data_IF_943933271863
#
_entry.id   IF_943933271863
#
_cell.length_a   1.000
_cell.length_b   1.000
_cell.length_c   1.000
_cell.angle_alpha   90.00
_cell.angle_beta   90.00
_cell.angle_gamma   90.00
#
_symmetry.space_group_name_H-M   'P 1'
#
loop_
_entity.id
_entity.type
_entity.pdbx_description
1 polymer ?
#
# COMPACT_ATOMS: atom_id res chain seq x y z
N UNK A 1 4.59 24.56 -4.87
CA UNK A 1 4.61 23.09 -4.66
C UNK A 1 5.00 22.30 -3.45
N UNK A 2 6.22 22.98 -3.40
CA UNK A 2 6.94 22.36 -1.37
C UNK A 2 5.83 22.68 -0.59
N UNK A 3 5.77 23.85 -0.43
CA UNK A 3 4.80 24.57 0.92
C UNK A 3 3.21 24.65 0.44
N UNK A 4 2.69 23.57 -0.41
CA UNK A 4 1.46 22.92 -0.14
C UNK A 4 1.46 21.53 -0.09
N UNK A 5 2.31 20.99 0.22
CA UNK A 5 2.47 19.53 0.68
C UNK A 5 1.57 19.71 1.43
N UNK A 6 0.43 18.53 1.59
CA UNK A 6 -0.10 18.07 2.91
C UNK A 6 -0.43 16.43 3.61
N UNK A 7 -1.70 16.00 2.86
CA UNK A 7 -1.58 14.35 2.96
C UNK A 7 -1.13 13.74 2.12
N UNK A 8 -0.47 14.36 1.23
CA UNK A 8 0.23 13.86 0.61
C UNK A 8 -0.48 13.59 -1.12
N UNK A 9 0.33 13.87 -2.60
CA UNK A 9 -0.44 13.73 -3.69
C UNK A 9 -0.35 12.22 -4.17
N UNK A 10 -0.85 11.65 -4.66
CA UNK A 10 -0.72 10.13 -5.14
C UNK A 10 -2.43 9.99 -6.26
N UNK A 11 -2.20 9.12 -7.04
CA UNK A 11 -2.88 8.68 -8.04
C UNK A 11 -4.11 7.85 -7.21
N UNK A 12 -5.25 7.86 -7.95
CA UNK A 12 -6.49 7.33 -7.67
C UNK A 12 -6.44 5.96 -7.70
N UNK A 13 -6.46 4.80 -6.96
CA UNK A 13 -6.76 3.55 -7.22
C UNK A 13 -8.20 2.84 -7.40
N UNK A 14 -8.24 2.45 -8.68
CA UNK A 14 -9.80 1.62 -9.14
C UNK A 14 -10.23 1.05 -8.45
N UNK A 15 -9.27 -0.16 -7.81
CA UNK A 15 -9.58 -1.00 -6.90
C UNK A 15 -9.92 -0.65 -5.86
N UNK A 16 -9.54 0.23 -4.92
CA UNK A 16 -9.93 0.73 -3.66
C UNK A 16 -11.12 1.51 -3.62
N UNK A 17 -11.40 2.38 -5.07
CA UNK A 17 -12.10 3.01 -5.27
C UNK A 17 -13.67 2.57 -5.85
N UNK A 18 -13.43 0.98 -6.00
CA UNK A 18 -14.94 0.10 -6.26
C UNK A 18 -15.11 -0.33 -4.79
N UNK A 19 -13.80 -0.35 -3.70
CA UNK A 19 -14.54 -1.11 -2.55
C UNK A 19 -15.05 0.03 -1.75
N UNK A 20 -14.71 1.22 -1.83
CA UNK A 20 -15.60 2.13 -1.49
C UNK A 20 -17.00 2.48 -1.76
N UNK A 21 -16.68 2.41 -3.13
CA UNK A 21 -18.49 2.27 -4.27
C UNK A 21 -19.16 1.42 -3.56
N UNK A 22 -18.78 0.17 -3.00
CA UNK A 22 -19.85 -0.44 -2.51
C UNK A 22 -20.52 -0.88 -1.25
N UNK A 23 -19.54 0.52 -0.87
CA UNK A 23 -20.40 0.64 0.55
C UNK A 23 -21.98 1.19 0.46
N UNK A 24 -22.94 0.21 1.03
CA UNK A 24 -24.19 0.84 1.47
C UNK A 24 -24.58 1.81 2.70
N UNK A 25 -25.27 3.00 2.09
CA UNK A 25 -25.59 4.11 3.30
C UNK A 25 -25.81 3.34 4.46
N UNK A 26 -24.83 4.10 5.56
CA UNK A 26 -24.52 3.66 6.82
C UNK A 26 -25.99 3.83 7.57
N UNK A 27 -27.19 4.99 7.18
CA UNK A 27 -28.52 4.84 7.46
C UNK A 27 -29.29 4.06 6.94
N UNK A 28 -29.13 2.89 5.69
CA UNK A 28 -30.35 1.87 5.71
C UNK A 28 -31.14 2.34 4.32
N UNK A 29 -31.20 3.35 3.69
CA UNK A 29 -31.54 4.06 2.51
C UNK A 29 -31.63 3.19 1.30
N UNK A 30 -30.98 1.72 1.02
CA UNK A 30 -30.46 0.66 0.09
C UNK A 30 -29.91 1.62 -1.28
N UNK A 31 -28.90 2.57 -0.95
CA UNK A 31 -28.47 3.27 -2.10
C UNK A 31 -27.00 3.72 -1.69
N UNK A 32 -25.84 3.85 -2.39
CA UNK A 32 -24.38 4.18 -2.34
C UNK A 32 -24.29 5.71 -1.42
N UNK A 33 -23.28 4.85 -0.45
CA UNK A 33 -22.97 5.96 0.89
C UNK A 33 -22.27 6.57 -0.15
N UNK A 34 -21.52 6.55 -1.18
CA UNK A 34 -20.33 6.84 -2.12
C UNK A 34 -20.59 7.23 -3.56
N UNK A 35 -21.75 7.88 -3.82
CA UNK A 35 -22.03 7.97 -5.60
C UNK A 35 -21.10 8.75 -5.87
N UNK A 36 -20.57 9.87 -5.61
CA UNK A 36 -19.28 10.23 -6.44
C UNK A 36 -18.15 9.05 -6.61
N UNK A 37 -18.15 8.07 -5.87
CA UNK A 37 -17.11 6.74 -6.57
C UNK A 37 -17.29 5.86 -7.77
N UNK A 38 -18.43 6.12 -7.82
CA UNK A 38 -19.33 5.05 -8.99
C UNK A 38 -19.38 5.94 -10.47
N UNK A 39 -19.75 7.42 -10.15
CA UNK A 39 -19.26 8.19 -10.91
C UNK A 39 -17.80 8.32 -11.45
N UNK A 40 -16.80 8.19 -10.36
CA UNK A 40 -15.29 8.39 -10.89
C UNK A 40 -14.69 6.82 -11.81
N UNK A 41 -15.42 5.78 -11.35
CA UNK A 41 -15.01 4.15 -11.89
C UNK A 41 -15.66 4.52 -13.10
N UNK A 42 -17.30 5.22 -12.95
CA UNK A 42 -17.88 4.84 -14.69
C UNK A 42 -16.77 6.02 -15.76
N UNK A 43 -16.49 7.17 -14.76
CA UNK A 43 -15.93 8.49 -16.34
C UNK A 43 -13.92 7.62 -16.40
N UNK A 44 -13.28 6.73 -15.70
CA UNK A 44 -11.82 6.43 -15.27
C UNK A 44 -11.83 4.92 -16.55
N UNK A 45 -12.75 4.24 -16.93
CA UNK A 45 -12.92 3.37 -17.87
C UNK A 45 -11.63 3.33 -18.64
N UNK A 46 -10.39 2.62 -18.87
CA UNK A 46 -9.75 2.97 -20.01
C UNK A 46 -10.29 2.76 -21.93
N UNK A 47 -9.62 2.60 -22.63
CA UNK A 47 -10.03 2.43 -24.04
C UNK A 47 -10.37 1.34 -24.43
N UNK A 48 -9.69 0.10 -23.79
CA UNK A 48 -9.57 -1.30 -23.89
C UNK A 48 -10.76 -2.03 -22.62
N UNK A 49 -11.78 -0.74 -22.45
CA UNK A 49 -12.33 -1.58 -21.26
C UNK A 49 -12.18 -1.92 -19.97
N UNK A 50 -10.81 -2.21 -19.68
CA UNK A 50 -10.61 -2.07 -18.35
C UNK A 50 -10.31 -0.69 -17.17
N UNK A 51 -9.56 -1.47 -16.16
CA UNK A 51 -9.24 -0.21 -15.07
C UNK A 51 -7.81 -0.46 -14.31
N UNK A 52 -7.04 0.50 -14.39
CA UNK A 52 -5.56 0.09 -13.92
C UNK A 52 -4.57 1.68 -14.13
N UNK A 53 -3.93 1.50 -14.25
CA UNK A 53 -2.43 2.38 -14.81
C UNK A 53 -1.85 2.37 -16.49
N UNK A 54 -2.71 4.04 -16.18
CA UNK A 54 -2.18 4.46 -17.84
C UNK A 54 -1.28 4.10 -18.48
N UNK A 55 -0.06 4.00 -18.25
CA UNK A 55 1.34 4.41 -18.95
C UNK A 55 1.95 2.78 -18.93
N UNK A 56 1.41 2.21 -17.55
CA UNK A 56 2.05 0.82 -17.62
C UNK A 56 0.97 -0.13 -17.43
N UNK A 57 1.49 -1.34 -18.21
CA UNK A 57 0.36 -2.66 -18.69
C UNK A 57 0.92 -3.61 -17.84
N UNK A 58 0.16 -3.86 -16.78
CA UNK A 58 0.41 -5.45 -15.50
C UNK A 58 -0.95 -6.25 -15.71
N UNK A 59 -1.14 -7.38 -16.23
CA UNK A 59 -1.45 -8.12 -16.23
C UNK A 59 -3.06 -8.31 -14.72
N UNK A 60 -1.85 -8.11 -13.33
CA UNK A 60 -2.34 -8.12 -12.26
C UNK A 60 -2.84 -6.85 -11.75
N UNK A 61 -2.29 -5.96 -12.19
CA UNK A 61 -2.66 -4.73 -12.00
C UNK A 61 -4.43 -4.41 -12.51
N UNK A 62 -4.51 -4.99 -13.98
CA UNK A 62 -5.48 -4.52 -14.90
C UNK A 62 -6.70 -5.17 -14.46
N UNK A 63 -6.62 -6.75 -14.10
CA UNK A 63 -7.32 -7.76 -13.86
C UNK A 63 -8.09 -7.05 -12.41
N UNK A 64 -7.39 -7.27 -11.67
CA UNK A 64 -7.92 -7.01 -10.30
C UNK A 64 -8.67 -5.81 -10.43
N UNK A 65 -8.13 -4.42 -11.02
CA UNK A 65 -8.56 -3.25 -11.02
C UNK A 65 -10.47 -3.04 -11.67
N UNK A 66 -10.54 -3.95 -12.53
CA UNK A 66 -11.05 -4.26 -13.71
C UNK A 66 -12.31 -5.10 -12.88
N UNK A 67 -12.33 -6.20 -12.51
CA UNK A 67 -12.94 -6.99 -11.79
C UNK A 67 -13.56 -5.81 -10.24
N UNK A 68 -12.88 -5.68 -9.64
CA UNK A 68 -13.54 -4.52 -8.62
C UNK A 68 -14.63 -3.99 -9.36
N UNK A 69 -14.24 -2.91 -10.00
CA UNK A 69 -15.20 -1.54 -10.53
C UNK A 69 -16.62 -2.29 -11.53
N UNK A 70 -16.12 -3.24 -12.18
CA UNK A 70 -17.18 -4.14 -12.52
C UNK A 70 -18.27 -5.04 -11.65
N UNK A 71 -17.68 -5.23 -10.91
CA UNK A 71 -18.26 -5.61 -9.37
C UNK A 71 -19.16 -4.19 -8.88
N UNK A 72 -18.37 -3.22 -8.22
CA UNK A 72 -19.09 -2.11 -8.43
C UNK A 72 -20.29 -1.46 -8.97
N UNK A 73 -20.22 -1.38 -10.22
CA UNK A 73 -21.21 -0.78 -11.13
C UNK A 73 -22.63 -1.85 -11.43
N UNK A 74 -21.99 -3.26 -11.29
CA UNK A 74 -22.87 -4.35 -11.20
C UNK A 74 -23.84 -4.30 -9.85
N UNK A 75 -23.26 -4.75 -8.84
CA UNK A 75 -23.88 -4.45 -7.61
C UNK A 75 -25.21 -3.13 -7.48
N UNK A 76 -24.80 -2.07 -8.04
CA UNK A 76 -25.96 -1.09 -7.97
C UNK A 76 -26.69 -0.87 -9.57
N UNK A 77 -26.53 -1.62 -10.69
CA UNK A 77 -27.29 -1.99 -11.64
C UNK A 77 -26.90 -0.51 -12.61
N UNK A 78 -25.72 -0.08 -12.35
CA UNK A 78 -25.47 1.58 -13.36
C UNK A 78 -24.18 1.25 -14.35
N UNK A 79 -24.66 1.89 -15.44
CA UNK A 79 -23.52 1.69 -16.65
C UNK A 79 -22.98 0.32 -17.16
N UNK A 80 -24.41 -0.40 -17.36
CA UNK A 80 -23.98 -1.50 -17.61
C UNK A 80 -23.51 -2.08 -19.21
N UNK A 81 -23.27 -0.63 -20.13
CA UNK A 81 -22.12 -0.70 -21.39
C UNK A 81 -20.91 -0.94 -20.73
N UNK A 82 -20.14 0.00 -19.65
CA UNK A 82 -18.87 -0.47 -19.04
C UNK A 82 -18.93 -1.39 -18.09
N UNK A 83 -19.77 -1.80 -17.84
CA UNK A 83 -19.75 -3.54 -17.03
C UNK A 83 -19.15 -4.42 -18.20
N UNK A 84 -20.25 -4.04 -19.37
CA UNK A 84 -20.19 -5.11 -20.55
C UNK A 84 -18.70 -5.08 -20.93
N UNK A 85 -17.91 -4.62 -21.30
CA UNK A 85 -16.64 -3.92 -21.98
C UNK A 85 -15.38 -4.31 -20.86
N UNK A 86 -15.81 -4.13 -19.22
CA UNK A 86 -14.78 -4.76 -18.24
C UNK A 86 -14.94 -6.21 -17.94
N UNK A 87 -15.91 -7.09 -18.47
CA UNK A 87 -16.07 -8.55 -18.43
C UNK A 87 -15.46 -8.60 -19.83
N UNK A 88 -15.58 -8.17 -20.80
CA UNK A 88 -15.10 -8.54 -22.46
C UNK A 88 -13.71 -8.66 -21.93
N UNK A 89 -12.69 -7.26 -21.45
CA UNK A 89 -11.58 -7.18 -21.18
C UNK A 89 -10.92 -8.84 -20.40
N UNK A 90 -11.99 -8.71 -19.16
CA UNK A 90 -11.42 -9.75 -18.15
C UNK A 90 -11.17 -11.12 -18.99
N UNK A 91 -12.22 -11.52 -19.85
CA UNK A 91 -12.29 -12.33 -20.83
C UNK A 91 -11.34 -12.93 -21.17
N UNK A 92 -10.95 -11.80 -22.20
CA UNK A 92 -9.99 -11.99 -23.30
C UNK A 92 -8.29 -11.34 -22.63
N UNK A 93 -8.12 -11.24 -21.31
CA UNK A 93 -7.15 -11.06 -20.92
C UNK A 93 -6.32 -12.32 -19.48
N UNK A 94 -7.65 -12.61 -18.96
CA UNK A 94 -6.92 -13.69 -17.68
C UNK A 94 -6.11 -14.54 -17.62
N UNK A 95 -5.85 -15.31 -19.07
CA UNK A 95 -4.97 -16.28 -19.06
C UNK A 95 -3.58 -15.43 -19.33
N UNK A 96 -3.50 -14.25 -19.19
CA UNK A 96 -2.22 -13.49 -19.42
C UNK A 96 -1.24 -13.82 -17.94
N UNK A 97 -2.18 -13.80 -16.95
CA UNK A 97 -1.80 -14.01 -15.55
C UNK A 97 -0.78 -15.37 -15.36
N UNK A 98 -0.92 -16.33 -16.26
CA UNK A 98 -0.04 -17.34 -16.26
C UNK A 98 1.44 -17.27 -16.58
N UNK A 99 1.62 -16.41 -17.27
CA UNK A 99 3.16 -15.97 -18.01
C UNK A 99 3.11 -14.74 -17.62
N UNK A 100 2.80 -13.79 -16.50
CA UNK A 100 3.14 -12.54 -15.65
C UNK A 100 3.56 -12.97 -14.22
N UNK A 101 5.21 -12.04 -14.44
CA UNK A 101 6.21 -12.28 -13.17
C UNK A 101 5.06 -12.10 -11.89
N UNK A 102 5.64 -12.93 -11.20
CA UNK A 102 5.26 -12.54 -9.65
C UNK A 102 5.75 -11.58 -8.51
N UNK A 103 6.95 -10.85 -9.14
CA UNK A 103 7.79 -10.41 -8.84
C UNK A 103 6.88 -8.56 -8.42
N UNK A 104 6.48 -8.13 -9.43
CA UNK A 104 5.48 -7.09 -9.24
C UNK A 104 4.35 -7.21 -8.94
N UNK A 105 3.56 -8.49 -8.69
CA UNK A 105 2.24 -8.68 -8.23
C UNK A 105 2.12 -7.53 -6.94
N UNK A 106 0.77 -7.05 -6.61
CA UNK A 106 0.22 -6.32 -6.09
C UNK A 106 0.12 -7.03 -4.82
N UNK A 107 0.31 -6.17 -3.96
CA UNK A 107 0.74 -6.60 -2.62
C UNK A 107 -1.25 -7.03 -2.35
N UNK A 108 -1.20 -8.20 -1.43
CA UNK A 108 -2.15 -8.90 -1.19
C UNK A 108 -2.92 -9.70 -2.17
N UNK A 109 -2.51 -9.33 -3.60
CA UNK A 109 -3.47 -9.95 -5.09
C UNK A 109 -3.77 -11.45 -4.90
N UNK A 110 -2.85 -12.56 -4.08
CA UNK A 110 -3.41 -13.71 -3.98
C UNK A 110 -4.52 -13.78 -2.89
N UNK A 111 -5.06 -12.61 -2.38
CA UNK A 111 -5.87 -12.86 -1.01
C UNK A 111 -7.24 -12.42 -1.86
N UNK A 112 -6.97 -10.89 -1.93
CA UNK A 112 -8.01 -10.13 -2.53
C UNK A 112 -8.72 -10.44 -3.82
N UNK A 113 -7.75 -11.29 -4.89
CA UNK A 113 -8.19 -11.55 -6.12
C UNK A 113 -9.35 -12.57 -5.87
N UNK A 114 -9.15 -13.57 -5.26
CA UNK A 114 -9.77 -14.56 -5.33
C UNK A 114 -11.27 -14.29 -4.31
N UNK A 115 -10.84 -13.70 -3.51
CA UNK A 115 -12.06 -12.74 -3.03
C UNK A 115 -13.36 -12.13 -3.78
N UNK A 116 -12.57 -11.30 -5.08
CA UNK A 116 -13.46 -10.69 -5.54
C UNK A 116 -13.57 -11.93 -6.65
N UNK A 117 -13.54 -12.66 -7.08
CA UNK A 117 -13.73 -13.83 -8.09
C UNK A 117 -14.99 -14.51 -7.49
N UNK A 118 -14.90 -14.85 -6.06
CA UNK A 118 -16.06 -15.02 -5.04
C UNK A 118 -17.43 -14.49 -5.42
N UNK A 119 -17.43 -12.87 -5.14
CA UNK A 119 -18.26 -11.83 -4.96
C UNK A 119 -18.87 -12.29 -6.01
N UNK A 120 -17.91 -11.89 -7.63
CA UNK A 120 -18.88 -11.94 -8.66
C UNK A 120 -19.40 -13.35 -9.48
N UNK A 121 -18.98 -14.05 -8.62
CA UNK A 121 -19.56 -15.46 -8.45
C UNK A 121 -21.02 -14.87 -7.88
N UNK A 122 -21.45 -14.85 -7.14
CA UNK A 122 -22.48 -14.26 -6.03
C UNK A 122 -23.50 -13.25 -7.06
N UNK A 123 -22.96 -12.33 -7.92
CA UNK A 123 -23.58 -11.35 -9.02
C UNK A 123 -23.91 -12.01 -10.32
N UNK A 124 -23.74 -12.92 -10.43
CA UNK A 124 -23.56 -13.79 -11.48
C UNK A 124 -22.78 -13.21 -12.71
N UNK A 125 -21.90 -12.61 -12.17
CA UNK A 125 -20.81 -12.29 -13.34
C UNK A 125 -20.12 -13.47 -13.98
N UNK A 126 -20.17 -13.31 -15.63
CA UNK A 126 -19.91 -14.57 -16.20
C UNK A 126 -17.82 -14.06 -16.38
N UNK A 127 -17.52 -14.58 -15.99
CA UNK A 127 -16.28 -14.71 -16.00
C UNK A 127 -15.44 -16.70 -16.14
N UNK A 128 -14.45 -16.42 -17.04
CA UNK A 128 -14.06 -17.85 -17.45
C UNK A 128 -13.40 -18.77 -15.72
N UNK A 129 -14.86 -19.06 -15.04
CA UNK A 129 -14.53 -20.03 -13.99
C UNK A 129 -13.77 -20.97 -13.92
N UNK A 130 -14.12 -21.97 -15.14
CA UNK A 130 -13.05 -23.10 -15.43
C UNK A 130 -11.16 -22.58 -15.72
N UNK A 131 -10.91 -21.96 -15.78
CA UNK A 131 -9.93 -21.38 -16.01
C UNK A 131 -8.62 -22.04 -15.18
N UNK A 132 -7.72 -22.27 -15.43
CA UNK A 132 -6.43 -23.45 -14.84
C UNK A 132 -5.82 -21.93 -13.75
N UNK A 133 -5.96 -21.17 -14.52
CA UNK A 133 -5.07 -20.27 -13.38
C UNK A 133 -6.47 -19.68 -12.15
N UNK A 134 -7.08 -19.65 -11.98
CA UNK A 134 -8.12 -19.59 -11.01
C UNK A 134 -7.42 -20.89 -10.20
N UNK A 135 -7.15 -21.84 -10.31
CA UNK A 135 -6.95 -23.31 -9.72
C UNK A 135 -5.17 -22.81 -8.47
N UNK A 136 -4.88 -22.32 -9.49
CA UNK A 136 -3.74 -21.85 -9.36
C UNK A 136 -3.72 -20.73 -7.91
N UNK A 137 -4.15 -19.86 -8.22
CA UNK A 137 -4.57 -18.51 -7.09
C UNK A 137 -5.73 -19.06 -6.18
N UNK A 138 -6.17 -19.77 -5.87
CA UNK A 138 -6.85 -20.10 -4.87
C UNK A 138 -5.92 -21.06 -4.07
N UNK A 139 -5.15 -22.37 -5.11
CA UNK A 139 -4.32 -22.98 -3.85
C UNK A 139 -3.32 -22.09 -3.64
N UNK A 140 -3.23 -20.80 -3.83
CA UNK A 140 -1.67 -19.38 -3.38
C UNK A 140 -2.47 -19.32 -2.02
N UNK A 141 -3.53 -18.65 -2.22
CA UNK A 141 -4.46 -18.05 -0.88
C UNK A 141 -4.87 -19.10 -0.05
N UNK A 142 -5.11 -20.29 -0.07
CA UNK A 142 -5.80 -20.85 0.80
C UNK A 142 -4.24 -21.48 1.43
N UNK A 143 -2.73 -21.68 1.17
CA UNK A 143 -1.45 -21.73 1.32
C UNK A 143 -1.04 -20.12 2.21
N UNK A 144 -1.39 -19.09 1.77
CA UNK A 144 -1.16 -17.87 2.47
C UNK A 144 -2.06 -17.72 3.70
N UNK A 145 -2.88 -18.06 3.25
CA UNK A 145 -4.10 -17.58 4.40
C UNK A 145 -3.80 -18.98 5.75
N UNK A 146 -2.96 -20.25 5.55
CA UNK A 146 -2.42 -20.94 6.55
C UNK A 146 -1.32 -20.50 7.07
N UNK A 147 -0.83 -19.35 6.30
CA UNK A 147 0.77 -18.57 7.66
C UNK A 147 0.70 -17.73 8.22
N UNK A 148 -0.82 -16.73 7.93
CA UNK A 148 -1.39 -15.80 8.49
C UNK A 148 -1.72 -16.38 10.19
N UNK A 149 -0.58 -15.33 11.04
CA UNK A 149 -1.28 -16.04 12.45
C UNK A 149 -2.64 -15.05 13.10
N UNK A 150 -3.71 -15.83 12.49
CA UNK A 150 -4.64 -15.08 13.28
C UNK A 150 -4.98 -14.54 14.26
N UNK A 151 -4.52 -14.79 15.59
CA UNK A 151 -4.28 -14.45 16.63
C UNK A 151 -3.46 -13.48 16.82
N UNK A 152 -2.66 -13.30 16.59
CA UNK A 152 -1.61 -11.91 16.14
C UNK A 152 -2.25 -10.80 15.64
N UNK A 153 -3.15 -10.93 14.28
CA UNK A 153 -3.41 -10.15 13.45
C UNK A 153 -4.60 -9.57 14.34
N UNK A 154 -5.29 -10.31 15.36
CA UNK A 154 -6.73 -9.52 15.37
C UNK A 154 -6.05 -8.91 17.07
N UNK A 155 -4.61 -8.89 17.87
CA UNK A 155 -4.12 -8.64 18.61
C UNK A 155 -3.21 -7.47 18.79
N UNK A 156 -2.63 -7.25 17.30
CA UNK A 156 -1.59 -6.48 17.45
C UNK A 156 -1.57 -5.91 16.19
N UNK A 157 -1.10 -4.36 16.13
CA UNK A 157 -0.96 -3.98 14.61
C UNK A 157 -0.24 -4.51 13.39
N UNK A 158 -0.90 -4.76 12.52
CA UNK A 158 0.33 -5.61 11.50
C UNK A 158 -0.11 -4.94 10.07
N UNK A 159 0.85 -5.57 9.21
CA UNK A 159 0.95 -4.91 7.80
C UNK A 159 -0.82 -5.68 6.75
N UNK A 160 -1.20 -6.94 7.62
CA UNK A 160 -2.60 -7.47 7.27
C UNK A 160 -3.74 -6.79 7.71
N UNK A 161 -3.65 -5.72 8.42
CA UNK A 161 -4.94 -4.76 8.74
C UNK A 161 -4.94 -3.95 7.35
N UNK A 162 -4.07 -3.72 6.49
CA UNK A 162 -4.28 -3.27 5.03
C UNK A 162 -4.79 -3.85 4.01
N UNK A 163 -5.24 -5.40 4.24
CA UNK A 163 -5.41 -5.73 3.30
C UNK A 163 -6.94 -7.19 3.99
N UNK A 164 -7.86 -6.13 4.74
CA UNK A 164 -8.67 -6.85 5.62
C UNK A 164 -9.87 -7.37 4.24
N UNK A 165 -10.20 -7.35 3.72
CA UNK A 165 -11.00 -7.17 2.41
C UNK A 165 -10.89 -8.06 1.92
N UNK A 166 -9.76 -9.41 1.59
CA UNK A 166 -9.72 -10.59 1.42
C UNK A 166 -9.82 -11.48 2.21
N UNK A 167 -9.42 -11.52 3.76
CA UNK A 167 -9.63 -12.26 4.69
C UNK A 167 -11.30 -12.76 5.01
N UNK A 168 -11.50 -14.37 5.52
CA UNK A 168 -12.16 -14.73 6.02
C UNK A 168 -11.93 -14.95 7.78
N UNK A 169 -13.01 -14.76 8.09
CA UNK A 169 -13.49 -15.20 9.58
C UNK A 169 -13.18 -13.74 10.51
N UNK A 170 -13.50 -12.68 10.38
CA UNK A 170 -12.62 -11.29 10.80
C UNK A 170 -13.49 -11.60 12.55
N UNK A 171 -12.55 -11.11 13.72
CA UNK A 171 -13.11 -10.79 15.07
C UNK A 171 -13.18 -9.29 14.91
N UNK A 172 -14.63 -8.24 14.54
CA UNK A 172 -14.52 -6.96 14.77
C UNK A 172 -14.25 -6.26 15.69
N UNK A 173 -14.63 -7.22 17.34
CA UNK A 173 -14.59 -6.53 18.02
C UNK A 173 -13.00 -6.11 18.54
N UNK A 174 -12.26 -7.25 18.33
CA UNK A 174 -10.43 -7.35 18.57
C UNK A 174 -10.29 -6.01 17.15
N UNK A 175 -10.20 -6.10 16.43
CA UNK A 175 -9.90 -5.53 14.94
C UNK A 175 -10.30 -3.92 14.94
N UNK A 176 -11.41 -3.56 16.01
CA UNK A 176 -12.23 -2.51 15.91
C UNK A 176 -10.81 -1.39 17.10
N UNK A 177 -10.02 -2.38 17.69
CA UNK A 177 -9.26 -2.07 18.50
C UNK A 177 -7.84 -1.72 17.93
N UNK A 178 -7.86 -1.94 17.25
CA UNK A 178 -6.26 -2.03 16.16
C UNK A 178 -6.17 -0.37 15.19
N UNK A 179 -7.67 -0.32 14.94
CA UNK A 179 -7.96 1.36 14.25
C UNK A 179 -6.62 1.70 14.25
N UNK A 180 -6.12 2.73 13.17
CA UNK A 180 -5.08 3.92 13.22
C UNK A 180 -6.37 5.10 13.92
N UNK A 181 -6.02 5.98 14.31
CA UNK A 181 -6.25 7.23 15.20
C UNK A 181 -6.55 8.38 13.57
N UNK A 182 -6.78 7.82 13.17
CA UNK A 182 -7.26 8.87 11.35
C UNK A 182 -9.13 8.15 11.01
N UNK A 183 -8.88 6.77 11.72
CA UNK A 183 -10.36 5.91 11.36
C UNK A 183 -10.28 4.81 10.00
N UNK A 184 -8.80 4.87 9.71
CA UNK A 184 -8.66 4.03 8.92
C UNK A 184 -8.07 2.58 9.37
N UNK A 185 -7.63 1.36 8.55
CA UNK A 185 -7.63 0.34 8.98
C UNK A 185 -5.90 0.70 8.05
N UNK A 186 -5.30 0.49 8.67
CA UNK A 186 -3.48 1.01 8.46
C UNK A 186 -3.60 1.40 7.14
N UNK A 187 -4.18 2.51 6.74
CA UNK A 187 -4.34 3.80 5.49
C UNK A 187 -4.66 3.07 4.20
N UNK A 188 -4.99 2.05 4.67
CA UNK A 188 -6.40 1.40 3.72
C UNK A 188 -7.51 1.64 2.90
N UNK A 189 -7.83 2.21 1.90
CA UNK A 189 -9.40 2.54 1.63
C UNK A 189 -10.40 1.74 1.50
N UNK A 190 -9.44 0.62 0.54
CA UNK A 190 -10.46 -0.66 0.52
C UNK A 190 -10.68 -1.39 1.79
N UNK A 191 -9.59 -1.65 2.79
CA UNK A 191 -9.73 -2.44 3.96
C UNK A 191 -10.61 -2.11 4.80
N UNK A 192 -10.76 -0.54 4.50
CA UNK A 192 -11.64 0.26 5.86
C UNK A 192 -13.14 0.21 5.16
N UNK A 193 -12.85 0.49 3.89
CA UNK A 193 -14.53 0.56 2.83
C UNK A 193 -15.08 -0.76 3.92
N UNK A 194 -13.95 -1.97 3.70
CA UNK A 194 -14.70 -3.57 3.77
C UNK A 194 -15.07 -3.44 5.36
N UNK A 195 -14.26 -2.86 6.35
CA UNK A 195 -14.44 -2.67 7.72
C UNK A 195 -16.15 -1.76 8.12
N UNK A 196 -16.32 -0.88 7.53
CA UNK A 196 -17.57 -0.17 7.53
C UNK A 196 -18.57 -0.68 7.32
N UNK A 197 -18.52 -1.83 5.93
CA UNK A 197 -19.91 -2.54 5.49
C UNK A 197 -20.03 -3.33 6.34
N UNK A 198 -18.58 -4.28 7.22
CA UNK A 198 -19.38 -4.85 8.41
C UNK A 198 -19.69 -4.40 9.82
N UNK A 199 -19.15 -3.41 9.98
CA UNK A 199 -19.53 -2.80 11.21
C UNK A 199 -20.38 -1.65 11.80
N UNK A 200 -20.39 -0.56 10.28
CA UNK A 200 -20.64 0.64 10.19
C UNK A 200 -20.62 1.72 11.59
N UNK A 201 -18.66 1.41 11.53
CA UNK A 201 -18.06 2.37 12.43
C UNK A 201 -18.03 3.85 11.75
N UNK A 202 -18.32 4.86 12.77
CA UNK A 202 -18.04 6.28 12.65
C UNK A 202 -16.98 6.28 12.27
N UNK A 203 -15.88 6.34 12.49
CA UNK A 203 -14.40 6.70 12.35
C UNK A 203 -13.97 6.12 10.80
N UNK A 204 -14.57 5.21 10.43
CA UNK A 204 -14.41 4.21 9.07
C UNK A 204 -15.16 5.14 7.99
N UNK A 205 -15.93 5.51 8.43
CA UNK A 205 -17.22 6.60 7.55
C UNK A 205 -16.15 7.85 7.63
N UNK A 206 -15.79 8.75 8.40
CA UNK A 206 -15.48 9.94 8.29
C UNK A 206 -14.11 9.97 7.95
N UNK A 207 -13.08 8.46 7.54
CA UNK A 207 -11.76 8.58 7.00
C UNK A 207 -12.12 8.47 5.35
N UNK A 208 -13.24 8.05 5.14
CA UNK A 208 -13.47 7.29 3.73
C UNK A 208 -14.17 8.63 3.42
N UNK A 209 -15.49 9.44 3.66
CA UNK A 209 -15.43 10.46 3.28
C UNK A 209 -14.32 11.74 2.95
N UNK A 210 -13.61 11.78 3.99
CA UNK A 210 -12.55 12.64 3.69
C UNK A 210 -11.69 12.44 2.54
N UNK A 211 -11.38 11.18 2.85
CA UNK A 211 -10.27 10.76 1.20
C UNK A 211 -11.18 11.32 -0.02
N UNK A 212 -12.12 10.62 -0.15
CA UNK A 212 -13.47 10.68 -1.03
C UNK A 212 -13.57 12.23 -1.67
N UNK A 213 -13.62 13.14 -0.44
CA UNK A 213 -13.71 14.39 -0.65
C UNK A 213 -12.33 14.89 -1.68
N UNK A 214 -11.29 14.56 -1.20
CA UNK A 214 -9.83 14.75 -1.26
C UNK A 214 -9.62 14.65 -2.82
N UNK A 215 -10.32 13.72 -3.18
CA UNK A 215 -9.96 12.66 -4.26
C UNK A 215 -10.64 12.97 -5.34
N UNK A 216 -12.01 13.61 -5.86
CA UNK A 216 -13.19 13.67 -5.79
C UNK A 216 -14.12 12.58 -6.58
N UNK A 217 -14.44 11.60 -5.40
CA UNK A 217 -14.81 10.70 -5.71
C UNK A 217 -14.05 9.48 -5.91
N UNK A 218 -12.65 9.27 -6.41
CA UNK A 218 -11.66 8.49 -6.15
C UNK A 218 -11.71 8.46 -4.72
N UNK A 219 -10.40 7.39 -4.59
CA UNK A 219 -9.65 7.24 -3.63
C UNK A 219 -7.83 6.50 -4.11
N UNK A 220 -7.03 7.04 -3.49
CA UNK A 220 -5.86 5.75 -3.58
C UNK A 220 -6.04 4.74 -3.30
N UNK A 221 -4.65 3.69 -2.86
CA UNK A 221 -4.61 2.55 -2.30
C UNK A 221 -4.07 2.74 -0.93
N UNK A 222 -3.62 4.06 -0.58
CA UNK A 222 -3.10 4.23 0.69
C UNK A 222 -3.48 5.67 1.48
N UNK A 223 -3.63 6.32 2.06
CA UNK A 223 -4.14 7.76 2.73
C UNK A 223 -3.97 7.74 3.58
N UNK A 224 -2.97 8.41 4.62
CA UNK A 224 -2.06 9.85 3.92
C UNK A 224 -0.86 9.03 3.49
N UNK A 225 -0.43 9.58 2.87
CA UNK A 225 1.50 9.19 2.16
C UNK A 225 1.97 11.00 2.69
N UNK A 226 1.86 11.08 3.66
CA UNK A 226 2.28 12.40 4.02
C UNK A 226 4.02 12.47 4.58
N UNK A 227 4.68 11.57 5.27
CA UNK A 227 5.62 11.39 5.98
C UNK A 227 6.51 10.85 4.70
N UNK A 228 6.29 9.95 4.09
CA UNK A 228 6.65 8.93 2.85
C UNK A 228 7.10 10.29 2.16
N UNK A 229 6.03 11.10 1.35
CA UNK A 229 6.25 12.13 0.63
C UNK A 229 7.44 13.38 0.65
N UNK A 230 6.74 13.39 1.87
CA UNK A 230 7.96 14.73 2.69
C UNK A 230 9.80 14.26 2.79
N UNK A 231 9.80 13.15 3.04
CA UNK A 231 11.16 12.99 3.00
C UNK A 231 11.43 12.08 1.44
N UNK A 232 11.35 11.95 0.20
CA UNK A 232 11.48 11.72 -0.74
C UNK A 232 11.67 12.92 -1.42
N UNK A 233 10.33 13.67 -1.10
CA UNK A 233 11.08 15.17 -2.35
C UNK A 233 12.31 15.77 -1.76
N UNK A 234 12.67 15.50 -0.26
CA UNK A 234 13.60 16.24 0.22
C UNK A 234 14.96 15.57 -0.36
N UNK A 235 14.90 13.62 -0.45
CA UNK A 235 16.10 13.14 -0.62
C UNK A 235 16.11 13.04 -2.62
N UNK A 236 15.18 13.28 -3.11
CA UNK A 236 15.43 13.42 -4.70
C UNK A 236 15.93 14.88 -4.52
N UNK A 237 15.38 16.37 -4.25
CA UNK A 237 16.00 17.32 -4.65
C UNK A 237 17.26 17.56 -4.23
N UNK A 238 17.95 16.79 -3.08
CA UNK A 238 18.99 16.76 -2.78
C UNK A 238 20.05 15.30 -4.03
N UNK A 239 19.67 14.38 -4.04
CA UNK A 239 20.35 13.79 -5.00
C UNK A 239 20.48 14.04 -6.57
N UNK A 240 19.54 14.94 -6.82
CA UNK A 240 19.63 15.88 -8.69
C UNK A 240 20.43 16.95 -7.46
N UNK A 241 21.14 17.62 -6.73
CA UNK A 241 21.97 18.60 -7.10
C UNK A 241 21.42 19.53 -7.13
N UNK A 242 19.79 19.82 -6.62
CA UNK A 242 19.41 20.80 -6.47
C UNK A 242 19.03 21.77 -5.53
N UNK A 243 18.88 21.38 -4.38
CA UNK A 243 18.12 21.43 -3.34
C UNK A 243 18.75 22.63 -2.57
N UNK A 244 19.86 23.33 -2.73
CA UNK A 244 20.01 25.00 -2.52
C UNK A 244 19.22 25.78 -2.65
N UNK A 245 18.72 25.75 -3.57
CA UNK A 245 17.21 26.39 -4.00
C UNK A 245 15.81 26.49 -3.35
N UNK A 246 15.89 25.32 -2.54
CA UNK A 246 14.84 24.98 -1.57
C UNK A 246 14.98 24.80 0.31
N UNK A 247 16.33 25.99 0.22
CA UNK A 247 16.38 25.68 1.73
C UNK A 247 15.55 26.23 3.00
N UNK A 248 14.79 27.00 2.56
CA UNK A 248 13.49 27.05 3.69
C UNK A 248 12.30 26.04 3.62
N UNK A 249 12.03 25.64 2.00
CA UNK A 249 11.07 24.79 2.22
C UNK A 249 11.70 23.29 2.78
N UNK A 250 12.49 22.95 2.55
CA UNK A 250 13.19 21.54 2.90
C UNK A 250 13.45 21.51 4.59
N UNK A 251 14.01 22.47 4.79
CA UNK A 251 13.45 22.79 6.15
C UNK A 251 11.96 22.54 6.93
N UNK A 252 11.09 23.61 6.05
CA UNK A 252 9.84 22.85 6.59
C UNK A 252 9.35 21.81 6.80
N UNK A 253 10.00 20.89 5.80
CA UNK A 253 9.52 19.44 5.21
C UNK A 253 10.09 18.71 6.18
N UNK A 254 11.57 19.05 6.76
CA UNK A 254 12.06 18.26 7.72
C UNK A 254 11.87 18.84 9.26
N UNK A 255 11.08 19.80 8.92
CA UNK A 255 10.51 20.22 10.77
C UNK A 255 8.98 19.54 10.96
N UNK A 256 8.30 19.24 10.23
CA UNK A 256 7.14 18.24 9.85
C UNK A 256 7.54 16.87 10.04
N UNK A 257 8.49 16.31 9.44
CA UNK A 257 8.87 15.18 9.62
C UNK A 257 9.12 15.03 11.02
N UNK A 258 10.52 15.58 11.72
CA UNK A 258 10.74 15.79 13.09
C UNK A 258 9.51 15.78 14.20
N UNK A 259 8.43 16.74 13.59
CA UNK A 259 7.25 16.42 14.51
C UNK A 259 6.82 15.39 14.80
N UNK A 260 6.60 13.94 13.76
CA UNK A 260 6.27 12.93 14.14
C UNK A 260 6.84 11.59 14.52
N UNK A 261 8.31 11.95 14.30
CA UNK A 261 9.41 11.04 14.54
C UNK A 261 9.24 10.48 16.00
N UNK A 262 9.05 9.12 15.89
CA UNK A 262 9.45 8.44 17.53
C UNK A 262 10.37 7.47 18.01
N UNK A 263 10.84 7.09 18.90
CA UNK A 263 11.74 6.40 19.20
C UNK A 263 11.65 4.53 18.54
N UNK A 264 10.28 4.64 18.35
CA UNK A 264 9.94 3.65 17.50
C UNK A 264 9.93 3.42 16.04
N UNK A 265 10.39 4.49 15.37
CA UNK A 265 10.80 4.82 13.92
C UNK A 265 9.24 5.63 13.31
N UNK A 266 8.92 5.63 11.93
CA UNK A 266 8.14 6.13 11.81
C UNK A 266 7.59 5.10 10.26
N UNK A 267 6.24 5.89 9.47
CA UNK A 267 5.92 4.88 8.51
C UNK A 267 5.59 6.18 7.34
N UNK A 268 5.01 5.48 6.35
CA UNK A 268 4.89 6.25 5.52
C UNK A 268 3.60 7.63 5.49
N UNK A 269 3.37 7.60 6.70
CA UNK A 269 1.74 8.15 7.22
C UNK A 269 2.24 8.44 8.74
N UNK A 270 1.91 10.31 9.44
CA UNK A 270 1.99 10.15 10.74
C UNK A 270 1.07 9.25 11.75
N UNK A 271 1.25 9.01 12.73
CA UNK A 271 0.56 8.38 14.05
C UNK A 271 0.37 7.03 13.87
N UNK A 272 1.05 6.24 13.20
CA UNK A 272 0.90 4.84 12.89
C UNK A 272 1.45 4.00 14.31
N UNK A 273 1.26 3.18 14.13
CA UNK A 273 1.76 1.92 15.10
C UNK A 273 2.40 0.87 14.38
N UNK A 274 2.94 0.82 13.02
CA UNK A 274 3.03 -0.04 12.52
C UNK A 274 4.25 0.91 11.54
N UNK A 275 5.09 0.61 12.28
CA UNK A 275 6.92 1.04 11.24
C UNK A 275 7.65 0.79 10.17
N UNK A 276 7.79 1.09 9.53
CA UNK A 276 8.81 0.26 8.24
C UNK A 276 10.14 0.67 8.44
N UNK A 277 11.01 0.28 7.81
CA UNK A 277 12.52 0.43 8.22
C UNK A 277 12.79 1.31 6.60
N UNK A 278 12.16 1.02 5.35
CA UNK A 278 12.56 2.07 4.63
C UNK A 278 12.45 3.84 5.10
N UNK A 279 11.43 4.27 5.44
CA UNK A 279 10.67 5.51 5.72
C UNK A 279 11.66 5.55 7.29
N UNK A 280 11.63 4.78 7.96
CA UNK A 280 12.50 5.36 9.15
C UNK A 280 13.74 5.89 8.60
N UNK A 281 14.74 4.62 7.81
CA UNK A 281 15.84 5.09 7.43
C UNK A 281 16.30 6.22 7.15
N UNK A 282 15.48 6.31 6.11
CA UNK A 282 15.03 8.06 5.46
C UNK A 282 14.80 8.70 6.59
N UNK A 283 13.85 9.01 6.85
CA UNK A 283 14.11 10.39 8.27
C UNK A 283 14.93 10.28 8.84
N UNK A 284 15.46 9.17 9.43
CA UNK A 284 16.58 9.16 10.25
C UNK A 284 17.68 9.81 9.19
N UNK A 285 18.03 9.47 8.50
CA UNK A 285 19.27 9.75 7.56
C UNK A 285 19.25 11.37 6.93
N UNK A 286 18.45 11.59 6.81
CA UNK A 286 17.53 13.07 6.50
C UNK A 286 17.73 14.00 7.65
N UNK A 287 17.16 13.48 9.07
CA UNK A 287 16.95 14.42 9.66
C UNK A 287 18.62 14.51 10.61
N UNK A 288 19.28 13.25 10.97
CA UNK A 288 20.78 13.77 11.23
C UNK A 288 21.56 14.55 9.96
N UNK A 289 21.34 14.62 9.03
CA UNK A 289 22.15 15.38 8.33
C UNK A 289 21.78 16.61 8.08
N UNK A 290 20.68 16.81 8.84
CA UNK A 290 20.27 18.44 8.99
C UNK A 290 20.67 19.29 10.41
N UNK A 291 21.03 18.29 11.22
CA UNK A 291 21.31 18.61 12.45
C UNK A 291 20.21 18.21 13.55
N UNK A 292 19.34 17.45 13.08
CA UNK A 292 18.13 16.98 14.74
C UNK A 292 18.75 16.10 14.93
N UNK A 293 17.99 15.88 16.58
CA UNK A 293 18.63 15.09 17.10
C UNK A 293 17.66 13.55 16.97
N UNK A 294 18.11 12.89 16.46
CA UNK A 294 17.11 11.68 16.11
C UNK A 294 18.30 10.14 16.68
N UNK A 295 18.24 9.35 17.32
CA UNK A 295 18.80 7.92 18.17
C UNK A 295 18.73 7.20 16.92
N UNK A 296 20.00 6.33 17.04
CA UNK A 296 20.49 5.37 16.22
C UNK A 296 19.35 3.82 16.84
N UNK A 297 18.88 3.75 17.95
CA UNK A 297 18.28 2.67 18.64
C UNK A 297 16.90 2.60 17.98
N UNK A 298 16.29 3.65 17.52
CA UNK A 298 15.03 3.24 16.57
C UNK A 298 15.58 1.75 15.68
N UNK A 299 16.91 2.08 15.09
CA UNK A 299 17.11 0.37 14.39
C UNK A 299 16.56 -0.48 14.96
N UNK A 300 16.83 -0.40 16.60
CA UNK A 300 16.20 -1.90 17.29
C UNK A 300 15.25 -3.03 17.22
N UNK A 301 14.16 -1.83 16.68
CA UNK A 301 12.67 -3.06 16.78
C UNK A 301 12.84 -3.63 15.08
N UNK A 302 13.56 -3.16 13.96
CA UNK A 302 13.99 -3.95 13.03
C UNK A 302 14.68 -5.00 13.13
N UNK A 303 15.34 -4.97 13.97
CA UNK A 303 16.52 -6.27 14.42
C UNK A 303 16.51 -7.17 14.97
N UNK A 304 16.43 -8.45 14.11
CA UNK A 304 16.14 -9.89 14.45
C UNK A 304 17.13 -10.81 14.59
N UNK A 305 18.13 -10.88 15.11
CA UNK A 305 19.24 -12.02 15.09
C UNK A 305 20.65 -11.92 14.08
N UNK A 306 20.82 -10.87 13.96
CA UNK A 306 21.68 -10.31 13.22
C UNK A 306 20.99 -9.33 11.85
N UNK A 307 19.57 -9.96 11.75
CA UNK A 307 19.18 -9.20 10.21
C UNK A 307 18.32 -8.09 10.55
N UNK A 308 17.88 -7.50 9.48
CA UNK A 308 17.21 -6.51 9.07
C UNK A 308 16.05 -6.76 8.77
N UNK A 309 15.00 -6.27 8.94
CA UNK A 309 13.58 -6.65 7.99
C UNK A 309 12.43 -5.26 7.80
N UNK A 310 11.62 -5.08 7.35
CA UNK A 310 11.49 -4.01 6.33
C UNK A 310 10.35 -3.82 7.55
N UNK A 311 9.19 -4.64 8.23
CA UNK A 311 8.10 -4.68 9.46
C UNK A 311 8.53 -5.52 10.56
N UNK A 312 8.02 -5.15 11.64
CA UNK A 312 8.26 -5.96 12.80
C UNK A 312 8.03 -7.15 12.79
N UNK A 313 8.28 -8.08 12.97
CA UNK A 313 7.76 -9.59 12.98
C UNK A 313 7.62 -10.12 11.65
N UNK A 314 7.99 -9.84 10.88
CA UNK A 314 7.70 -10.17 8.70
C UNK A 314 9.15 -11.15 9.04
N UNK A 315 9.03 -11.14 7.55
CA UNK A 315 10.83 -11.91 7.04
C UNK A 315 11.00 -11.00 5.74
N UNK A 316 9.83 -9.93 5.52
CA UNK A 316 10.44 -9.09 4.13
C UNK A 316 11.25 -8.21 4.26
N UNK A 317 11.96 -8.54 3.04
CA UNK A 317 13.77 -7.64 2.97
C UNK A 317 13.55 -7.26 1.28
N UNK A 318 12.91 -6.12 1.14
CA UNK A 318 12.85 -5.05 0.13
C UNK A 318 14.44 -4.54 0.09
N UNK A 319 14.18 -4.70 -1.25
CA UNK A 319 15.84 -4.03 -1.89
C UNK A 319 16.27 -2.14 -1.52
N UNK A 320 14.92 -1.97 -1.71
CA UNK A 320 14.92 -0.51 -1.73
C UNK A 320 15.25 0.17 -0.24
N UNK A 321 14.66 -0.55 0.40
CA UNK A 321 14.44 -0.73 2.41
C UNK A 321 15.49 -1.05 2.42
N UNK A 322 16.14 -1.93 2.01
CA UNK A 322 18.17 -2.18 2.97
C UNK A 322 19.00 -1.42 2.12
N UNK A 323 19.08 -0.71 1.02
CA UNK A 323 19.70 0.21 0.44
C UNK A 323 19.51 1.21 1.44
N UNK A 324 18.47 1.89 1.85
CA UNK A 324 17.92 2.90 2.51
C UNK A 324 19.04 3.10 4.12
N UNK A 325 18.35 1.80 4.51
CA UNK A 325 19.20 1.36 5.86
C UNK A 325 20.86 1.33 5.62
N UNK A 326 21.19 1.04 4.50
CA UNK A 326 22.82 1.18 3.96
C UNK A 326 23.04 2.59 4.16
N UNK A 327 22.58 3.38 3.23
CA UNK A 327 22.84 4.54 3.40
C UNK A 327 22.54 5.34 4.57
N UNK A 328 21.87 5.23 5.47
CA UNK A 328 21.44 5.19 6.75
C UNK A 328 22.53 5.14 7.59
N UNK A 329 22.70 3.74 7.70
CA UNK A 329 24.29 3.19 8.39
C UNK A 329 25.02 4.18 8.53
N UNK A 330 25.70 4.78 7.04
CA UNK A 330 27.13 5.30 6.72
C UNK A 330 26.85 6.84 7.50
N UNK A 331 26.21 6.96 8.26
CA UNK A 331 25.83 8.67 9.46
C UNK A 331 26.22 7.97 10.44
N UNK A 332 26.65 7.35 11.30
CA UNK A 332 27.00 6.67 12.22
C UNK A 332 27.43 7.73 13.18
N UNK A 333 27.79 7.72 14.55
CA UNK A 333 28.43 8.17 15.46
C UNK A 333 29.02 7.13 16.32
N UNK A 334 30.49 7.39 16.22
CA UNK A 334 30.95 6.27 17.27
C UNK A 334 30.38 5.94 18.52
N UNK A 335 30.31 4.73 18.48
CA UNK A 335 29.57 3.96 19.53
C UNK A 335 28.46 3.42 19.21
N UNK A 336 28.01 3.79 18.03
CA UNK A 336 26.64 3.16 17.13
C UNK A 336 26.83 1.76 16.74
N UNK A 337 26.68 0.97 17.23
CA UNK A 337 26.62 -0.61 17.37
C UNK A 337 25.88 -1.09 16.39
N UNK A 338 24.39 -0.63 16.46
CA UNK A 338 23.37 -1.07 15.91
C UNK A 338 23.15 -0.24 14.02
N UNK A 339 24.10 1.00 13.92
CA UNK A 339 24.24 0.93 12.49
C UNK A 339 25.43 0.48 12.00
N UNK A 340 26.87 -0.42 12.94
CA UNK A 340 27.92 -1.03 12.68
C UNK A 340 27.16 -2.23 12.05
N UNK A 341 26.25 -2.98 12.70
CA UNK A 341 25.54 -4.25 12.53
C UNK A 341 24.55 -3.81 10.96
N UNK A 342 23.58 -3.03 11.01
CA UNK A 342 22.91 -2.68 10.26
C UNK A 342 24.08 -2.13 8.43
N UNK A 343 25.23 -1.47 8.78
CA UNK A 343 26.13 -1.60 7.68
C UNK A 343 26.75 -2.78 7.13
N UNK A 344 27.32 -3.71 8.08
CA UNK A 344 27.59 -4.51 7.90
C UNK A 344 26.28 -5.84 6.97
N UNK A 345 25.47 -5.66 7.23
CA UNK A 345 24.28 -6.58 7.13
C UNK A 345 23.40 -5.95 5.71
N UNK A 346 23.53 -4.94 5.58
CA UNK A 346 22.82 -4.24 4.36
C UNK A 346 23.87 -4.41 3.06
N UNK A 347 24.93 -3.90 3.50
CA UNK A 347 26.12 -4.11 2.48
C UNK A 347 26.16 -5.64 1.84
N UNK A 348 26.19 -6.44 3.05
CA UNK A 348 26.36 -8.39 2.40
C UNK A 348 25.23 -8.79 1.72
N UNK A 349 23.98 -8.05 2.38
CA UNK A 349 22.78 -8.35 1.63
C UNK A 349 22.87 -8.02 -0.24
N UNK A 350 22.87 -6.42 -0.47
CA UNK A 350 22.58 -5.53 -1.54
C UNK A 350 24.18 -6.28 -2.43
N UNK A 351 25.09 -6.66 -1.92
CA UNK A 351 26.45 -7.55 -2.54
C UNK A 351 25.94 -8.88 -3.14
N UNK A 352 25.01 -9.43 -2.40
CA UNK A 352 24.45 -10.39 -2.66
C UNK A 352 24.01 -10.51 -4.08
N UNK A 353 22.95 -9.79 -3.51
CA UNK A 353 21.76 -9.60 -4.46
C UNK A 353 22.21 -8.93 -6.14
N UNK A 354 23.34 -8.35 -5.94
CA UNK A 354 23.76 -7.73 -7.35
C UNK A 354 24.38 -8.56 -7.91
N UNK A 355 25.27 -9.95 -7.27
CA UNK A 355 26.28 -11.11 -7.56
C UNK A 355 25.02 -11.62 -8.35
N UNK A 356 23.34 -11.93 -7.47
CA UNK A 356 22.77 -12.78 -7.96
C UNK A 356 22.16 -12.33 -8.96
N UNK A 357 21.91 -10.94 -9.58
CA UNK A 357 21.21 -10.37 -10.55
C UNK A 357 20.20 -10.45 -10.25
N UNK A 358 19.70 -10.25 -9.19
CA UNK A 358 18.19 -9.79 -8.21
C UNK A 358 18.14 -8.98 -7.73
N UNK A 359 18.69 -7.58 -8.02
CA UNK A 359 18.25 -6.13 -8.15
C UNK A 359 17.26 -5.51 -8.52
N UNK A 360 15.59 -6.04 -7.86
CA UNK A 360 14.76 -5.87 -8.44
C UNK A 360 13.91 -5.46 -7.31
N UNK A 361 12.87 -4.36 -6.92
CA UNK A 361 12.31 -4.38 -6.31
C UNK A 361 10.65 -4.27 -6.21
N UNK A 362 10.34 -5.35 -5.00
CA UNK A 362 8.67 -5.70 -5.09
C UNK A 362 7.68 -4.59 -5.30
N UNK A 363 8.38 -3.18 -4.55
CA UNK A 363 7.06 -1.97 -4.25
C UNK A 363 7.38 -1.15 -4.87
N UNK A 364 7.96 -1.11 -6.08
CA UNK A 364 8.57 0.11 -6.91
C UNK A 364 9.03 -0.74 -8.24
N UNK A 365 8.69 -0.03 -9.24
CA UNK A 365 9.53 -0.62 -10.65
C UNK A 365 10.43 1.07 -10.84
N UNK A 366 11.79 1.19 -11.25
CA UNK A 366 12.31 2.13 -11.41
C UNK A 366 12.95 2.36 -12.56
N UNK A 367 13.74 2.86 -12.89
CA UNK A 367 14.34 3.41 -14.28
C UNK A 367 15.84 2.04 -14.35
N UNK A 368 16.26 2.65 -13.00
CA UNK A 368 17.92 1.98 -12.94
C UNK A 368 18.46 1.40 -11.42
N UNK A 369 17.43 1.04 -10.79
CA UNK A 369 17.36 0.38 -9.34
C UNK A 369 19.22 -0.30 -9.06
N UNK A 370 19.73 -1.04 -10.33
CA UNK A 370 20.92 -1.86 -10.37
C UNK A 370 22.11 -0.58 -10.37
N UNK A 371 21.81 0.51 -11.38
CA UNK A 371 22.92 1.80 -11.06
C UNK A 371 22.74 2.60 -9.95
N UNK A 372 21.63 2.43 -9.17
CA UNK A 372 21.61 3.54 -7.84
C UNK A 372 22.62 2.59 -6.84
#
# INVERSE_FOLDING_TARGET
MLGSMEDGEISSSAYDTAWVALVEDVSGSGAPQFPSSLEWIANNQLPDGSWGDRQIFMAHDRLINTLACVIALKTWGIHPDKCQKGVSFFKDNISKLENESEEHMPIGFEVAFPSLLEIARSLDIEVPYDSPVFIDIYAKRDLKLTRIPKEIMHNVPTTLLHSLEGMPELDWEKLLKLQCLDGSFLFSPSSTAFALMQTKDENCLRYLMKTVQRFNGGVPNVYPVDLFEHIWTVDRLQRLGISRYFHPEIKECLDYVYRYWTEDGISWARNTRVYDIDDTAMGFRLLRLHGYEVSADVFRHFEKGGEFFCFVGQSNQAITGIFNLYRASQVLFPGEKILEDAKRFSSTFLTQKQAADELLDKWIITKDLPGE
#
